data_IF_514315326740
#
_entry.id   IF_514315326740
#
_cell.length_a   1.000
_cell.length_b   1.000
_cell.length_c   1.000
_cell.angle_alpha   90.00
_cell.angle_beta   90.00
_cell.angle_gamma   90.00
#
_symmetry.space_group_name_H-M   'P 1'
#
loop_
_entity.id
_entity.type
_entity.pdbx_description
1 polymer ?
#
# COMPACT_ATOMS: atom_id res chain seq x y z
N UNK A 1 14.54 27.78 -8.93
CA UNK A 1 14.45 27.97 -7.53
C UNK A 1 13.75 26.46 -7.00
N UNK A 2 13.56 25.45 -7.58
CA UNK A 2 12.98 24.59 -7.69
C UNK A 2 13.34 22.81 -7.69
N UNK A 3 14.26 22.78 -7.02
CA UNK A 3 15.18 21.70 -7.09
C UNK A 3 14.73 20.59 -5.64
N UNK A 4 13.57 21.35 -5.12
CA UNK A 4 13.33 20.19 -3.95
C UNK A 4 12.35 19.40 -4.60
N UNK A 5 12.58 17.99 -4.12
CA UNK A 5 11.31 16.67 -4.51
C UNK A 5 9.87 17.18 -3.93
N UNK A 6 9.15 17.18 -4.51
CA UNK A 6 7.57 17.33 -4.86
C UNK A 6 7.72 16.03 -4.58
N UNK A 7 6.41 15.65 -3.74
CA UNK A 7 6.13 14.20 -3.65
C UNK A 7 4.57 14.31 -4.32
N UNK A 8 4.22 13.62 -5.37
CA UNK A 8 2.95 13.04 -5.85
C UNK A 8 2.22 11.68 -6.02
N UNK A 9 0.82 12.04 -5.55
CA UNK A 9 -0.08 10.60 -5.13
C UNK A 9 -0.60 10.17 -6.47
N UNK A 10 -0.42 9.15 -7.36
CA UNK A 10 -1.97 9.10 -8.34
C UNK A 10 -2.36 7.70 -8.44
N UNK A 11 -3.37 7.40 -8.38
CA UNK A 11 -3.90 5.99 -8.46
C UNK A 11 -5.61 5.78 -8.51
N UNK A 12 -5.89 4.58 -8.27
CA UNK A 12 -7.03 4.18 -8.23
C UNK A 12 -7.42 3.80 -7.32
N UNK A 13 -8.40 3.96 -6.21
CA UNK A 13 -9.71 3.69 -4.91
C UNK A 13 -10.83 2.67 -5.40
N UNK A 14 -11.05 1.77 -4.63
CA UNK A 14 -11.91 1.31 -4.33
C UNK A 14 -13.27 2.60 -4.22
N UNK A 15 -12.77 3.33 -3.31
CA UNK A 15 -13.78 4.55 -2.61
C UNK A 15 -14.17 5.55 -4.28
N UNK A 16 -13.24 5.81 -4.88
CA UNK A 16 -13.47 6.54 -5.46
C UNK A 16 -13.65 6.66 -6.49
N UNK A 17 -13.83 4.90 -6.98
CA UNK A 17 -13.45 4.49 -8.68
C UNK A 17 -14.41 3.42 -9.07
N UNK A 18 -15.18 2.65 -7.30
CA UNK A 18 -15.20 1.28 -7.65
C UNK A 18 -13.82 0.11 -8.01
N UNK A 19 -14.42 -1.04 -7.45
CA UNK A 19 -13.43 -1.70 -7.40
C UNK A 19 -13.04 -2.98 -8.91
N UNK A 20 -14.18 -2.61 -9.84
CA UNK A 20 -13.94 -2.46 -11.28
C UNK A 20 -13.02 -1.98 -11.66
N UNK A 21 -13.11 -0.30 -10.96
CA UNK A 21 -11.43 0.40 -11.94
C UNK A 21 -10.01 -0.08 -11.58
N UNK A 22 -10.52 -0.45 -10.06
CA UNK A 22 -8.90 -0.88 -9.12
C UNK A 22 -8.45 -2.17 -9.76
N UNK A 23 -9.13 -3.43 -9.95
CA UNK A 23 -8.78 -4.59 -10.65
C UNK A 23 -8.20 -4.50 -11.94
N UNK A 24 -9.33 -3.78 -12.92
CA UNK A 24 -8.21 -2.90 -14.15
C UNK A 24 -7.36 -2.62 -14.18
N UNK A 25 -7.20 -1.42 -13.57
CA UNK A 25 -5.94 -0.55 -12.90
C UNK A 25 -4.44 -1.91 -12.59
N UNK A 26 -4.89 -2.67 -11.52
CA UNK A 26 -3.77 -3.78 -11.00
C UNK A 26 -3.80 -4.40 -12.62
N UNK A 27 -4.53 -5.16 -13.45
CA UNK A 27 -3.76 -5.72 -14.69
C UNK A 27 -2.86 -4.80 -15.25
N UNK A 28 -2.68 -3.57 -15.04
CA UNK A 28 -1.74 -2.91 -15.60
C UNK A 28 -0.42 -2.58 -15.02
N UNK A 29 -0.73 -3.29 -13.41
CA UNK A 29 0.15 -3.48 -12.84
C UNK A 29 1.82 -3.08 -13.14
N UNK A 30 2.24 -4.36 -14.04
CA UNK A 30 3.54 -3.81 -14.35
C UNK A 30 3.66 -3.57 -15.50
N UNK A 31 2.95 -2.91 -15.96
CA UNK A 31 3.39 -1.86 -17.13
C UNK A 31 3.40 -0.43 -16.44
N UNK A 32 2.77 -0.28 -16.00
CA UNK A 32 2.94 0.60 -14.37
C UNK A 32 4.38 0.88 -13.84
N UNK A 33 4.85 -0.28 -13.43
CA UNK A 33 6.30 -0.83 -13.09
C UNK A 33 7.42 -0.30 -14.05
N UNK A 34 6.64 -0.66 -15.38
CA UNK A 34 8.09 -0.68 -16.33
C UNK A 34 7.61 0.98 -16.96
N UNK A 35 6.40 1.14 -16.54
CA UNK A 35 7.00 3.02 -17.10
C UNK A 35 7.73 3.78 -16.08
N UNK A 36 7.09 3.71 -14.87
CA UNK A 36 8.27 3.85 -13.85
C UNK A 36 9.83 3.67 -13.20
N UNK A 37 10.05 2.50 -14.00
CA UNK A 37 11.68 2.12 -13.48
C UNK A 37 12.37 2.83 -14.58
N UNK A 38 11.83 3.19 -15.92
CA UNK A 38 12.55 4.19 -17.10
C UNK A 38 12.38 5.55 -16.77
N UNK A 39 11.93 5.94 -15.73
CA UNK A 39 12.37 7.35 -15.52
C UNK A 39 12.86 7.79 -15.09
N UNK A 40 13.58 8.96 -15.39
CA UNK A 40 14.73 9.67 -15.39
C UNK A 40 15.47 9.79 -14.34
N UNK A 41 16.66 10.48 -14.43
CA UNK A 41 17.55 10.37 -13.24
C UNK A 41 16.81 11.04 -11.97
N UNK A 42 17.03 10.82 -10.61
CA UNK A 42 16.31 12.21 -9.45
C UNK A 42 14.76 11.96 -9.39
N UNK A 43 14.29 11.05 -9.99
CA UNK A 43 12.67 10.37 -9.86
C UNK A 43 12.66 9.11 -8.87
N UNK A 44 11.51 9.08 -8.26
CA UNK A 44 11.86 7.81 -7.07
C UNK A 44 10.34 7.53 -6.86
N UNK A 45 9.96 6.24 -6.76
CA UNK A 45 8.80 5.58 -6.32
C UNK A 45 7.97 4.99 -5.63
N UNK A 46 6.81 4.52 -4.67
CA UNK A 46 6.73 3.51 -4.01
C UNK A 46 5.51 3.54 -5.02
N UNK A 47 5.04 2.32 -4.77
CA UNK A 47 3.36 1.41 -5.78
C UNK A 47 3.16 0.35 -4.28
N UNK A 48 1.84 1.05 -4.13
CA UNK A 48 0.48 0.25 -3.04
C UNK A 48 -0.40 0.03 -3.94
N UNK A 49 -0.05 -1.72 -3.98
CA UNK A 49 -1.10 -2.50 -4.68
C UNK A 49 -1.74 -2.90 -3.69
N UNK A 50 -3.19 -3.18 -2.82
CA UNK A 50 -3.83 -3.92 -2.36
C UNK A 50 -5.18 -4.73 -3.13
N UNK A 51 -6.33 -5.03 -2.31
CA UNK A 51 -7.76 -5.56 -2.94
C UNK A 51 -8.23 -4.42 -3.02
N UNK A 52 -7.81 -3.47 -2.56
CA UNK A 52 -8.53 -1.70 -2.69
C UNK A 52 -8.43 -0.62 -3.05
N UNK A 53 -7.11 -0.77 -3.61
CA UNK A 53 -6.25 -0.05 -4.54
C UNK A 53 -4.91 -0.24 -5.21
N UNK A 54 -4.65 0.67 -6.38
CA UNK A 54 -3.24 1.00 -7.08
C UNK A 54 -2.87 2.00 -6.78
N UNK A 55 -1.55 2.54 -6.17
CA UNK A 55 -1.48 3.96 -6.38
C UNK A 55 -0.20 3.99 -6.27
N UNK A 56 0.33 4.85 -7.02
CA UNK A 56 1.85 4.86 -6.78
C UNK A 56 1.84 6.34 -6.41
N UNK A 57 3.56 6.67 -5.28
CA UNK A 57 3.94 8.00 -5.04
C UNK A 57 4.99 8.10 -5.39
N UNK A 58 5.30 9.44 -6.14
CA UNK A 58 6.59 9.76 -7.41
C UNK A 58 6.79 10.69 -6.24
N UNK A 59 8.74 10.62 -6.42
CA UNK A 59 9.42 11.71 -5.92
C UNK A 59 10.04 12.36 -6.46
N UNK A 60 10.34 13.80 -6.66
CA UNK A 60 11.95 14.07 -7.64
C UNK A 60 11.75 15.70 -8.16
N UNK A 61 11.84 16.43 -8.90
CA UNK A 61 12.08 17.70 -9.30
C UNK A 61 10.38 17.68 -9.78
N UNK A 62 10.10 18.76 -9.64
CA UNK A 62 8.71 19.22 -10.36
C UNK A 62 8.52 19.21 -11.93
N UNK A 63 9.57 19.48 -12.70
CA UNK A 63 9.47 19.57 -14.09
C UNK A 63 10.01 17.91 -14.33
N UNK A 64 10.27 17.11 -14.02
CA UNK A 64 10.81 15.88 -14.38
C UNK A 64 9.30 15.01 -13.86
N UNK A 65 8.44 15.56 -12.91
CA UNK A 65 7.54 14.61 -12.25
C UNK A 65 6.37 14.82 -13.02
N UNK A 66 6.00 15.90 -13.66
CA UNK A 66 5.13 16.14 -14.84
C UNK A 66 4.76 14.61 -16.00
N UNK A 67 5.93 15.11 -16.50
CA UNK A 67 6.10 14.40 -17.41
C UNK A 67 6.22 12.39 -17.22
N UNK A 68 6.49 11.92 -16.09
CA UNK A 68 6.69 11.09 -15.50
C UNK A 68 5.26 10.41 -15.18
N UNK A 69 4.59 11.50 -14.38
CA UNK A 69 3.09 11.16 -13.86
C UNK A 69 1.86 11.04 -15.35
N UNK A 70 1.85 12.07 -16.39
CA UNK A 70 1.61 11.66 -17.78
C UNK A 70 1.84 10.15 -18.40
N UNK A 71 2.52 10.24 -18.35
CA UNK A 71 3.49 8.57 -18.93
C UNK A 71 2.46 7.14 -18.34
N UNK A 72 2.02 7.84 -16.64
CA UNK A 72 1.74 6.24 -15.69
C UNK A 72 0.49 6.71 -16.02
N UNK A 73 -0.54 8.06 -16.07
CA UNK A 73 -1.64 8.18 -16.05
C UNK A 73 -2.24 7.56 -17.56
N UNK A 74 -0.99 7.62 -18.61
CA UNK A 74 -1.79 7.52 -19.95
C UNK A 74 -1.26 5.62 -20.13
N UNK A 75 -0.70 4.66 -19.35
CA UNK A 75 -0.71 3.74 -19.10
C UNK A 75 -1.69 2.89 -18.52
N UNK A 76 -2.12 3.54 -17.64
CA UNK A 76 -3.41 3.44 -16.70
C UNK A 76 -5.02 3.38 -17.62
N UNK A 77 -4.42 4.32 -18.44
CA UNK A 77 -5.83 5.23 -19.47
C UNK A 77 -6.30 3.56 -20.25
N UNK A 78 -5.33 3.09 -20.97
CA UNK A 78 -5.46 1.87 -21.89
C UNK A 78 -6.13 0.96 -20.82
N UNK A 79 -6.58 0.57 -19.91
CA UNK A 79 -7.43 -0.32 -19.00
C UNK A 79 -8.77 0.29 -18.13
N UNK A 80 -8.57 1.88 -17.83
CA UNK A 80 -9.36 2.34 -17.36
C UNK A 80 -9.82 3.29 -17.50
N UNK A 81 -11.09 3.34 -18.51
CA UNK A 81 -11.67 4.83 -18.97
C UNK A 81 -12.09 6.13 -17.99
N UNK A 82 -11.57 5.97 -16.50
CA UNK A 82 -11.76 6.80 -15.90
C UNK A 82 -10.19 7.55 -15.33
N UNK A 83 -10.34 8.97 -14.97
CA UNK A 83 -9.07 9.35 -14.77
C UNK A 83 -8.88 9.11 -13.32
N UNK A 84 -7.04 8.66 -12.81
CA UNK A 84 -7.28 8.58 -11.75
C UNK A 84 -7.37 9.52 -10.58
N UNK A 85 -7.54 9.50 -9.18
CA UNK A 85 -7.30 10.64 -8.19
C UNK A 85 -6.15 10.49 -7.94
N UNK A 86 -5.54 11.91 -7.85
CA UNK A 86 -4.65 13.20 -7.91
C UNK A 86 -4.23 13.22 -6.60
N UNK A 87 -3.17 13.35 -5.62
CA UNK A 87 -3.27 13.97 -4.43
C UNK A 87 -1.60 14.56 -4.28
N UNK A 88 -1.44 16.01 -4.15
CA UNK A 88 -0.11 16.79 -3.64
C UNK A 88 -0.20 17.44 -2.22
N UNK A 89 0.95 17.65 -1.68
CA UNK A 89 1.07 18.73 -0.73
C UNK A 89 0.37 17.93 1.12
N UNK A 90 -0.59 18.87 0.97
CA UNK A 90 -1.26 18.11 2.43
C UNK A 90 -1.94 17.27 2.04
N UNK A 91 -2.79 17.50 0.84
CA UNK A 91 -3.98 16.33 0.64
C UNK A 91 -3.16 14.55 0.40
N UNK A 92 -1.95 14.39 -0.01
CA UNK A 92 -0.91 13.56 -0.18
C UNK A 92 -0.96 13.01 1.23
N UNK A 93 -0.07 13.83 2.56
CA UNK A 93 0.15 13.73 3.98
C UNK A 93 -1.25 13.24 4.26
N UNK A 94 -2.73 13.72 4.06
CA UNK A 94 -3.77 12.84 4.74
C UNK A 94 -3.73 12.01 3.95
N UNK A 95 -4.07 11.60 2.96
CA UNK A 95 -4.57 10.26 2.22
C UNK A 95 -3.45 9.38 2.79
N UNK A 96 -2.50 9.71 2.58
CA UNK A 96 -1.30 8.37 2.82
C UNK A 96 -1.41 7.71 4.47
N UNK A 97 -1.83 8.86 5.73
CA UNK A 97 -2.07 8.44 6.88
C UNK A 97 -3.65 8.24 6.92
N UNK A 98 -4.53 7.89 6.10
CA UNK A 98 -6.24 7.50 5.95
C UNK A 98 -5.68 5.93 5.35
N UNK A 99 -5.09 5.63 4.44
CA UNK A 99 -4.50 4.64 4.11
C UNK A 99 -3.96 3.74 4.82
N UNK A 100 -2.51 4.21 5.26
CA UNK A 100 -1.74 3.68 6.50
C UNK A 100 -2.74 3.15 7.66
N UNK A 101 -3.47 4.04 7.83
CA UNK A 101 -4.22 3.59 9.18
C UNK A 101 -5.32 2.43 9.18
N UNK A 102 -5.72 2.28 8.08
CA UNK A 102 -6.83 1.51 7.44
C UNK A 102 -8.09 2.48 7.45
N UNK A 103 -8.56 4.08 7.69
CA UNK A 103 -9.52 4.50 7.54
C UNK A 103 -9.91 4.52 5.88
N UNK A 104 -9.42 3.64 5.07
CA UNK A 104 -9.90 3.69 3.53
C UNK A 104 -10.04 2.25 3.66
N UNK A 105 -10.04 1.30 4.44
CA UNK A 105 -9.75 0.10 4.07
C UNK A 105 -11.55 -0.05 4.04
N UNK A 106 -12.12 -1.42 3.02
CA UNK A 106 -13.57 -2.18 3.23
C UNK A 106 -13.42 -2.68 5.11
N UNK A 107 -12.53 -3.41 5.09
CA UNK A 107 -12.41 -4.19 6.89
C UNK A 107 -11.84 -2.44 7.26
N UNK A 108 -12.91 -1.43 8.10
CA UNK A 108 -12.46 -0.30 8.27
C UNK A 108 -11.77 -0.76 9.54
N UNK A 109 -10.70 -0.11 9.35
CA UNK A 109 -8.80 -0.29 10.78
C UNK A 109 -8.69 -1.08 10.79
N UNK A 110 -8.47 -2.13 9.28
CA UNK A 110 -7.63 -3.16 9.35
C UNK A 110 -6.33 -2.75 9.25
N UNK A 111 -4.87 -3.63 9.66
CA UNK A 111 -3.72 -3.33 10.01
C UNK A 111 -3.12 -3.96 8.54
N UNK A 112 -3.78 -4.67 8.15
CA UNK A 112 -2.91 -5.54 6.73
C UNK A 112 -2.53 -4.46 5.94
N UNK A 113 -3.34 -3.39 5.56
CA UNK A 113 -2.39 -1.65 4.75
C UNK A 113 -1.18 -1.58 4.85
N UNK A 114 -1.11 -1.74 6.14
CA UNK A 114 0.49 -0.64 7.02
C UNK A 114 1.53 -1.63 6.70
N UNK A 115 0.90 -3.26 7.11
CA UNK A 115 1.72 -4.55 6.77
C UNK A 115 1.90 -4.01 5.10
N UNK A 116 1.49 -4.17 4.52
CA UNK A 116 1.42 -4.13 2.83
C UNK A 116 2.24 -3.29 2.69
N UNK A 117 2.10 -2.07 3.02
CA UNK A 117 3.16 -0.60 2.66
C UNK A 117 4.06 -1.26 3.06
N UNK A 118 4.77 -2.15 4.43
CA UNK A 118 5.46 -2.23 4.78
C UNK A 118 6.54 -3.52 3.69
N UNK A 119 5.86 -3.97 3.23
CA UNK A 119 6.17 -4.82 2.14
C UNK A 119 7.05 -4.28 1.14
N UNK A 120 5.81 -3.52 0.46
CA UNK A 120 5.99 -2.45 -0.59
C UNK A 120 7.04 -1.71 -0.80
N UNK A 121 7.60 -1.04 0.83
CA UNK A 121 8.41 -0.26 0.92
C UNK A 121 10.11 -0.87 0.80
N UNK A 122 10.01 -2.32 1.31
CA UNK A 122 11.27 -2.72 1.04
C UNK A 122 11.30 -3.68 -0.29
N UNK A 123 10.43 -3.82 -0.76
CA UNK A 123 10.51 -4.02 -2.35
C UNK A 123 11.06 -2.93 -2.84
N UNK A 124 10.27 -1.87 -3.03
CA UNK A 124 10.92 -0.60 -3.92
C UNK A 124 12.41 -0.48 -3.24
N UNK A 125 13.21 -0.40 -2.45
CA UNK A 125 14.31 -0.61 -1.67
C UNK A 125 15.01 -1.52 -2.37
N UNK A 126 14.94 -2.60 -2.48
CA UNK A 126 15.29 -3.62 -3.27
C UNK A 126 15.63 -3.42 -4.86
N UNK A 127 14.70 -2.76 -5.19
CA UNK A 127 14.76 -1.97 -6.43
C UNK A 127 15.61 -0.71 -6.90
N UNK A 128 16.10 -0.01 -5.66
CA UNK A 128 16.32 1.15 -5.68
C UNK A 128 15.46 2.16 -6.59
N UNK A 129 13.82 1.65 -6.25
CA UNK A 129 13.25 2.73 -6.80
C UNK A 129 13.00 4.11 -5.51
N UNK A 130 13.20 4.03 -4.37
CA UNK A 130 13.08 5.21 -3.33
C UNK A 130 14.21 5.48 -3.47
N UNK A 131 14.03 7.07 -3.56
CA UNK A 131 15.29 7.90 -2.76
C UNK A 131 15.30 7.84 -1.14
N UNK A 132 16.48 8.79 -0.50
CA UNK A 132 16.01 8.68 1.12
C UNK A 132 14.95 9.52 1.41
N UNK A 133 14.47 10.22 0.36
CA UNK A 133 13.51 11.41 1.34
C UNK A 133 12.16 10.72 1.39
N UNK A 134 11.90 9.95 0.26
CA UNK A 134 10.50 9.04 0.16
C UNK A 134 10.45 7.83 0.91
N UNK A 135 11.35 7.40 1.15
CA UNK A 135 12.22 6.68 2.28
C UNK A 135 11.58 6.56 3.29
N UNK A 136 12.24 7.95 4.14
CA UNK A 136 11.74 8.57 5.06
C UNK A 136 10.26 9.08 5.08
N UNK A 137 9.37 10.01 4.09
CA UNK A 137 8.13 9.73 3.97
C UNK A 137 7.25 8.64 4.43
N UNK A 138 7.52 7.90 3.48
CA UNK A 138 6.42 6.48 3.45
C UNK A 138 6.58 5.72 5.20
N UNK A 139 7.90 5.54 5.16
CA UNK A 139 8.21 5.16 6.59
C UNK A 139 7.70 6.36 8.11
N UNK A 140 7.95 7.00 8.16
CA UNK A 140 6.92 8.38 9.22
C UNK A 140 5.73 7.63 8.88
N UNK A 141 5.27 7.61 8.05
CA UNK A 141 3.65 7.81 7.23
C UNK A 141 3.41 6.27 8.02
N UNK A 142 3.74 5.02 7.81
CA UNK A 142 3.28 3.57 8.22
C UNK A 142 3.08 4.08 10.17
N UNK A 143 4.62 4.39 11.01
CA UNK A 143 4.64 4.47 12.22
C UNK A 143 3.36 5.44 12.70
N UNK A 144 3.15 6.70 12.21
CA UNK A 144 2.42 7.65 12.53
C UNK A 144 1.22 6.81 12.61
N UNK A 145 0.90 6.20 11.68
CA UNK A 145 -0.59 5.47 10.87
C UNK A 145 -0.51 4.35 12.14
N UNK A 146 0.49 4.00 12.48
CA UNK A 146 0.10 2.76 13.75
C UNK A 146 -0.19 3.31 14.64
N UNK A 147 0.52 4.55 15.54
CA UNK A 147 0.56 5.16 16.58
C UNK A 147 -0.83 5.65 16.67
N UNK A 148 -2.16 6.54 15.08
CA UNK A 148 -2.79 6.74 15.54
C UNK A 148 -3.94 6.12 15.58
N UNK A 149 -3.64 4.45 15.31
CA UNK A 149 -3.97 3.26 15.31
C UNK A 149 -4.63 2.82 17.09
N UNK A 150 -3.37 3.00 17.27
CA UNK A 150 -3.33 3.14 19.33
C UNK A 150 -3.81 3.87 20.23
N UNK A 151 -4.08 5.12 19.09
CA UNK A 151 -4.63 6.12 20.35
C UNK A 151 -5.97 6.00 20.05
N UNK A 152 -6.54 5.60 19.18
CA UNK A 152 -8.33 4.82 19.10
C UNK A 152 -8.25 3.63 19.79
N UNK A 153 -7.26 2.99 20.51
CA UNK A 153 -7.35 1.97 21.19
C UNK A 153 -7.73 0.45 20.38
N UNK A 154 -7.04 0.61 18.99
CA UNK A 154 -7.05 -0.70 17.99
C UNK A 154 -6.02 -1.59 18.28
N UNK A 155 -6.07 -2.32 19.06
CA UNK A 155 -4.91 -3.80 19.39
C UNK A 155 -5.85 -4.78 18.52
N UNK A 156 -5.11 -5.37 17.12
CA UNK A 156 -5.35 -5.71 16.64
C UNK A 156 -6.29 -5.61 15.33
N UNK A 157 -6.49 -6.78 13.93
CA UNK A 157 -7.80 -6.45 13.44
C UNK A 157 -8.26 -7.41 12.71
N UNK A 158 -9.58 -7.18 12.52
CA UNK A 158 -10.54 -7.31 11.52
C UNK A 158 -9.79 -7.06 10.11
N UNK A 159 -9.39 -8.05 9.21
CA UNK A 159 -8.97 -7.55 8.00
C UNK A 159 -10.51 -8.17 7.16
N UNK A 160 -9.99 -8.37 5.68
CA UNK A 160 -10.98 -8.67 4.87
C UNK A 160 -10.93 -10.17 4.99
N UNK A 161 -10.04 -11.34 5.16
CA UNK A 161 -10.34 -12.37 5.46
C UNK A 161 -11.85 -12.66 6.64
N UNK A 162 -11.51 -12.26 7.79
CA UNK A 162 -12.22 -11.83 8.98
C UNK A 162 -13.42 -11.46 8.21
N UNK A 163 -13.54 -10.16 8.09
CA UNK A 163 -15.03 -9.81 7.40
C UNK A 163 -15.49 -10.78 6.50
N UNK A 164 -14.93 -11.19 5.74
CA UNK A 164 -15.77 -12.24 4.70
C UNK A 164 -16.57 -13.08 5.54
N UNK A 165 -15.94 -13.98 6.10
CA UNK A 165 -16.94 -14.93 7.29
C UNK A 165 -17.82 -14.20 8.17
N UNK A 166 -17.61 -12.77 8.42
CA UNK A 166 -19.01 -12.27 9.14
C UNK A 166 -19.44 -11.73 8.12
N UNK A 167 -19.42 -11.46 7.22
CA UNK A 167 -20.56 -11.09 6.17
C UNK A 167 -21.54 -12.15 5.86
N UNK A 168 -20.94 -13.41 5.31
CA UNK A 168 -21.61 -14.09 5.16
C UNK A 168 -22.63 -15.01 6.08
N UNK A 169 -21.92 -15.00 7.32
CA UNK A 169 -22.40 -14.97 8.57
C UNK A 169 -24.01 -14.12 9.00
N UNK A 170 -23.84 -13.44 7.98
CA UNK A 170 -24.75 -11.73 8.24
C UNK A 170 -25.64 -12.06 7.51
N UNK A 171 -25.18 -12.90 6.36
CA UNK A 171 -26.24 -13.12 5.38
C UNK A 171 -27.04 -14.59 5.65
N UNK A 172 -26.42 -15.26 6.05
CA UNK A 172 -26.91 -16.90 5.70
C UNK A 172 -27.49 -16.98 7.21
N UNK A 173 -27.30 -16.64 8.37
CA UNK A 173 -27.13 -17.01 9.47
C UNK A 173 -26.14 -17.91 10.51
N UNK A 174 -27.01 -18.71 10.97
CA UNK A 174 -25.67 -19.80 11.44
C UNK A 174 -24.81 -20.78 10.15
N UNK A 175 -23.82 -21.17 10.73
CA UNK A 175 -22.87 -21.93 9.10
C UNK A 175 -22.95 -23.05 9.87
N UNK A 176 -22.65 -23.40 10.87
CA UNK A 176 -23.50 -25.23 11.52
C UNK A 176 -23.61 -25.86 10.56
N UNK A 177 -23.50 -27.12 10.11
CA UNK A 177 -23.55 -28.27 9.12
C UNK A 177 -23.25 -27.88 7.95
N UNK A 178 -22.81 -26.52 7.19
CA UNK A 178 -22.11 -26.26 5.94
C UNK A 178 -21.14 -26.52 5.86
N UNK A 179 -21.20 -27.38 4.70
CA UNK A 179 -19.46 -27.79 4.00
C UNK A 179 -19.05 -26.73 3.52
N UNK A 180 -17.95 -26.22 3.45
CA UNK A 180 -17.30 -25.07 3.83
C UNK A 180 -15.72 -25.28 2.81
N UNK A 181 -15.73 -24.68 1.71
CA UNK A 181 -14.60 -24.84 1.10
C UNK A 181 -13.66 -23.77 0.55
N UNK A 182 -12.62 -23.90 0.58
CA UNK A 182 -11.38 -22.72 0.62
C UNK A 182 -10.57 -22.73 -0.30
N UNK A 183 -10.70 -22.68 -1.61
CA UNK A 183 -9.57 -22.37 -2.80
C UNK A 183 -8.63 -21.47 -2.57
N UNK A 184 -7.56 -21.64 -2.27
CA UNK A 184 -6.33 -20.79 -1.82
C UNK A 184 -5.69 -21.12 -0.26
N UNK A 185 -4.14 -21.41 -0.87
CA UNK A 185 -3.19 -21.32 0.63
C UNK A 185 -2.43 -20.53 1.28
N UNK A 186 -3.01 -19.16 0.37
CA UNK A 186 -2.40 -18.48 0.66
C UNK A 186 -2.57 -17.79 2.56
N UNK A 187 -2.07 -16.75 2.98
CA UNK A 187 -2.34 -16.02 3.88
C UNK A 187 -3.65 -15.60 4.26
N UNK A 188 -4.71 -15.22 2.96
CA UNK A 188 -6.06 -14.44 3.05
C UNK A 188 -6.95 -15.95 3.64
N UNK A 189 -6.51 -17.50 2.71
CA UNK A 189 -6.53 -18.51 3.04
C UNK A 189 -7.19 -19.05 4.57
N UNK A 190 -5.41 -19.00 4.86
CA UNK A 190 -4.96 -19.09 6.04
C UNK A 190 -5.94 -18.82 7.00
N UNK A 191 -5.91 -17.39 6.84
CA UNK A 191 -7.03 -16.63 7.98
C UNK A 191 -8.28 -16.95 8.37
N UNK A 192 -9.10 -16.84 6.94
CA UNK A 192 -10.61 -17.50 6.51
C UNK A 192 -10.68 -18.74 7.22
N UNK A 193 -9.99 -19.55 7.40
CA UNK A 193 -9.82 -20.82 7.52
C UNK A 193 -9.54 -21.16 9.21
N UNK A 194 -8.64 -20.20 9.64
CA UNK A 194 -8.50 -19.96 10.95
C UNK A 194 -9.92 -19.58 11.99
N UNK A 195 -10.54 -18.47 11.32
CA UNK A 195 -11.01 -17.50 11.66
C UNK A 195 -12.51 -18.91 11.98
N UNK A 196 -13.22 -19.36 10.58
CA UNK A 196 -14.03 -20.42 10.91
C UNK A 196 -13.63 -21.42 12.20
N UNK A 197 -12.48 -22.24 11.68
CA UNK A 197 -12.00 -22.94 13.13
C UNK A 197 -12.16 -22.45 14.74
N UNK A 198 -12.44 -20.86 14.82
CA UNK A 198 -12.37 -20.28 16.08
C UNK A 198 -13.83 -20.14 16.45
N UNK A 199 -14.62 -20.13 15.40
CA UNK A 199 -16.02 -20.16 15.27
C UNK A 199 -16.91 -21.52 15.29
N UNK A 200 -16.07 -22.56 15.55
CA UNK A 200 -16.45 -24.00 15.86
C UNK A 200 -16.56 -24.84 14.59
N UNK A 201 -16.64 -24.08 13.55
CA UNK A 201 -16.82 -24.66 11.82
C UNK A 201 -15.52 -25.70 11.65
N UNK A 202 -15.63 -27.29 11.85
CA UNK A 202 -14.87 -28.22 11.31
C UNK A 202 -15.07 -28.49 10.22
N UNK A 203 -15.80 -29.01 9.56
CA UNK A 203 -15.96 -29.22 8.14
C UNK A 203 -15.34 -28.20 7.00
N UNK A 204 -14.40 -28.40 6.83
CA UNK A 204 -13.84 -27.19 5.72
C UNK A 204 -12.63 -28.09 4.98
N UNK A 205 -12.70 -28.02 4.00
CA UNK A 205 -11.88 -27.84 2.49
C UNK A 205 -10.78 -27.47 2.15
N UNK A 206 -9.65 -27.46 2.32
CA UNK A 206 -8.74 -26.72 1.52
C UNK A 206 -8.34 -27.34 0.31
N UNK A 207 -8.59 -26.32 -0.87
CA UNK A 207 -8.26 -26.61 -2.19
C UNK A 207 -6.72 -25.44 -2.36
N UNK A 208 -5.65 -26.11 -2.70
CA UNK A 208 -4.66 -25.86 -3.23
C UNK A 208 -4.27 -25.48 -5.13
N UNK A 209 -3.05 -25.20 -5.50
CA UNK A 209 -2.67 -24.80 -6.67
C UNK A 209 -2.18 -26.58 -6.85
N UNK A 210 -1.53 -27.28 -5.70
CA UNK A 210 -1.43 -28.43 -5.72
C UNK A 210 -1.82 -29.45 -4.24
N UNK A 211 -1.80 -30.50 -4.21
CA UNK A 211 -2.26 -31.44 -3.38
C UNK A 211 -1.05 -31.06 -2.28
N UNK A 212 -0.30 -31.27 -1.85
CA UNK A 212 0.48 -31.01 -0.97
C UNK A 212 0.50 -29.60 -0.36
N UNK A 213 -0.10 -28.17 -1.10
CA UNK A 213 0.44 -27.23 -0.48
C UNK A 213 -0.99 -27.06 0.26
N UNK A 214 -2.12 -27.77 -0.36
CA UNK A 214 -3.44 -27.56 0.66
C UNK A 214 -3.11 -28.51 1.67
N UNK A 215 -2.92 -29.96 1.83
CA UNK A 215 -2.60 -30.44 2.92
C UNK A 215 -1.44 -29.76 3.95
N UNK A 216 -0.60 -29.41 3.36
CA UNK A 216 0.54 -28.35 4.66
C UNK A 216 -0.10 -27.37 5.32
N UNK A 217 -1.21 -26.52 4.59
CA UNK A 217 -2.08 -25.80 5.41
C UNK A 217 -3.31 -26.33 6.51
N UNK A 218 -3.77 -27.61 6.05
CA UNK A 218 -4.93 -28.64 6.19
C UNK A 218 -3.90 -28.73 7.66
N UNK A 219 -3.06 -29.84 7.72
CA UNK A 219 -2.42 -29.99 8.47
C UNK A 219 -1.62 -29.00 9.92
N UNK A 220 -1.57 -27.55 9.05
CA UNK A 220 -1.35 -26.88 10.02
C UNK A 220 -2.24 -25.95 11.12
N UNK A 221 -3.38 -26.32 10.45
CA UNK A 221 -5.17 -26.13 10.94
C UNK A 221 -6.06 -27.00 11.62
N UNK A 222 -4.75 -28.93 12.00
CA UNK A 222 -5.84 -29.63 12.03
C UNK A 222 -6.71 -29.99 11.21
N UNK A 223 -6.93 -29.88 10.19
CA UNK A 223 -8.33 -30.34 9.05
C UNK A 223 -8.02 -31.38 8.45
N UNK A 224 -8.72 -32.34 8.09
CA UNK A 224 -8.46 -33.59 7.50
C UNK A 224 -8.85 -33.36 5.84
N UNK A 225 -9.45 -32.42 5.31
CA UNK A 225 -9.69 -32.32 4.00
C UNK A 225 -8.69 -31.58 3.07
N UNK A 226 -8.22 -32.15 2.34
CA UNK A 226 -7.15 -31.27 1.66
C UNK A 226 -7.56 -31.35 -0.03
N UNK A 227 -7.22 -30.75 -0.83
CA UNK A 227 -7.66 -31.35 -3.22
C UNK A 227 -6.88 -30.43 -3.71
N UNK A 228 -5.98 -31.11 -4.88
CA UNK A 228 -5.42 -30.09 -5.90
C UNK A 228 -6.59 -29.20 -6.33
N UNK A 229 -6.11 -28.55 -7.41
CA UNK A 229 -6.98 -27.08 -8.08
C UNK A 229 -7.76 -28.84 -9.55
N UNK A 230 -7.36 -29.25 -9.72
CA UNK A 230 -7.75 -30.78 -10.59
C UNK A 230 -8.89 -31.48 -10.51
N UNK A 231 -8.83 -31.41 -9.06
CA UNK A 231 -10.25 -31.63 -8.11
C UNK A 231 -11.52 -30.88 -7.94
N UNK A 232 -11.35 -29.44 -8.27
CA UNK A 232 -12.30 -28.13 -8.25
C UNK A 232 -13.26 -28.65 -8.17
N UNK A 233 -13.84 -29.13 -9.47
CA UNK A 233 -14.91 -29.54 -9.54
C UNK A 233 -16.28 -30.36 -8.95
N UNK A 234 -15.56 -31.38 -8.23
CA UNK A 234 -15.97 -32.41 -6.85
C UNK A 234 -16.01 -31.63 -6.01
N UNK A 235 -15.39 -30.60 -5.72
CA UNK A 235 -15.03 -30.17 -4.31
C UNK A 235 -15.76 -29.37 -4.48
N UNK A 236 -16.40 -28.18 -5.36
CA UNK A 236 -17.70 -27.44 -5.59
C UNK A 236 -19.17 -27.96 -5.94
N UNK A 237 -18.97 -28.99 -6.00
CA UNK A 237 -20.41 -30.06 -6.19
C UNK A 237 -20.91 -30.38 -4.67
N UNK A 238 -19.48 -30.72 -3.89
CA UNK A 238 -19.82 -30.99 -2.44
C UNK A 238 -20.46 -29.98 -1.22
N UNK A 239 -19.76 -28.74 -1.98
CA UNK A 239 -19.42 -27.73 -0.89
C UNK A 239 -21.15 -27.01 -1.21
N UNK A 240 -21.24 -26.18 0.05
CA UNK A 240 -22.36 -25.35 0.51
C UNK A 240 -21.68 -23.58 0.58
N UNK A 241 -20.60 -23.69 0.71
CA UNK A 241 -19.96 -22.21 1.10
C UNK A 241 -18.54 -22.54 0.59
N UNK A 242 -18.27 -21.23 -0.72
CA UNK A 242 -16.85 -21.74 -1.56
C UNK A 242 -16.27 -19.85 -1.28
N UNK A 243 -14.77 -20.20 -0.54
CA UNK A 243 -14.06 -19.02 -0.65
C UNK A 243 -13.08 -18.72 -1.25
N UNK A 244 -13.32 -18.25 -2.92
CA UNK A 244 -11.91 -18.21 -3.60
C UNK A 244 -10.73 -16.84 -3.22
N UNK A 245 -9.65 -17.43 -3.01
CA UNK A 245 -9.16 -16.24 -2.38
C UNK A 245 -7.59 -16.88 -2.73
N UNK A 246 -7.33 -16.69 -4.22
CA UNK A 246 -6.49 -16.94 -4.56
C UNK A 246 -5.50 -15.58 -5.40
N UNK A 247 -4.45 -15.53 -5.98
CA UNK A 247 -4.23 -14.39 -6.57
C UNK A 247 -3.70 -14.63 -8.09
N UNK A 248 -4.55 -15.32 -8.54
CA UNK A 248 -4.67 -15.98 -10.04
C UNK A 248 -4.87 -15.16 -10.78
N UNK A 249 -4.12 -14.73 -11.81
CA UNK A 249 -4.45 -13.31 -12.91
C UNK A 249 -5.81 -14.00 -13.95
N UNK A 250 -6.19 -15.26 -13.94
CA UNK A 250 -7.40 -15.72 -15.03
C UNK A 250 -8.42 -16.15 -14.03
N UNK A 251 -10.04 -16.13 -14.25
CA UNK A 251 -10.50 -16.66 -13.71
C UNK A 251 -10.35 -18.40 -13.57
N UNK A 252 -10.41 -19.05 -11.82
CA UNK A 252 -10.30 -20.66 -12.04
C UNK A 252 -11.69 -21.27 -11.94
N UNK A 253 -12.84 -20.67 -11.82
CA UNK A 253 -13.98 -21.11 -11.69
C UNK A 253 -14.45 -20.58 -12.75
N UNK A 254 -15.01 -21.56 -14.09
CA UNK A 254 -15.70 -21.70 -15.17
C UNK A 254 -16.90 -22.02 -14.57
N UNK A 255 -17.94 -21.56 -15.75
CA UNK A 255 -19.32 -22.13 -15.83
C UNK A 255 -19.62 -23.78 -15.53
N UNK A 256 -18.39 -24.64 -16.42
CA UNK A 256 -18.65 -26.29 -15.79
C UNK A 256 -18.42 -26.18 -14.49
N UNK A 257 -18.03 -25.30 -13.74
CA UNK A 257 -17.96 -25.79 -11.98
C UNK A 257 -19.06 -25.75 -11.64
N UNK A 258 -20.19 -24.81 -12.12
CA UNK A 258 -21.71 -23.63 -11.13
C UNK A 258 -22.81 -23.94 -11.90
N UNK A 259 -22.82 -24.72 -13.21
CA UNK A 259 -23.97 -25.57 -13.45
C UNK A 259 -24.66 -26.31 -12.62
N UNK A 260 -25.52 -26.24 -12.35
CA UNK A 260 -26.52 -26.95 -11.79
C UNK A 260 -25.88 -26.54 -9.86
N UNK A 261 -25.04 -25.80 -9.69
CA UNK A 261 -24.93 -25.90 -8.38
C UNK A 261 -25.53 -24.57 -7.59
N UNK A 262 -25.98 -25.46 -6.13
CA UNK A 262 -26.51 -24.24 -5.80
C UNK A 262 -25.53 -23.81 -4.30
N UNK A 263 -25.27 -22.93 -4.08
CA UNK A 263 -24.34 -22.50 -2.80
C UNK A 263 -23.92 -20.96 -3.11
N UNK A 264 -23.29 -20.56 -2.24
CA UNK A 264 -22.24 -19.70 -1.64
C UNK A 264 -21.32 -19.13 -1.91
N UNK A 265 -20.68 -18.23 -3.41
CA UNK A 265 -19.08 -18.04 -3.58
C UNK A 265 -18.91 -16.51 -2.74
N UNK A 266 -17.79 -16.55 -2.10
CA UNK A 266 -17.33 -15.70 -1.30
C UNK A 266 -15.78 -15.34 -2.02
N UNK A 267 -16.04 -14.46 -3.29
CA UNK A 267 -14.56 -13.81 -4.02
C UNK A 267 -13.51 -12.85 -3.08
N UNK A 268 -12.60 -13.45 -2.95
CA UNK A 268 -11.47 -12.31 -2.06
C UNK A 268 -10.59 -11.91 -3.35
N UNK A 269 -10.63 -12.69 -4.75
CA UNK A 269 -9.32 -12.67 -5.43
C UNK A 269 -9.38 -11.08 -6.19
N UNK A 270 -8.69 -10.26 -6.48
CA UNK A 270 -8.43 -9.26 -6.98
C UNK A 270 -7.10 -9.31 -7.96
N UNK A 271 -7.21 -9.66 -9.55
CA UNK A 271 -8.19 -9.68 -10.35
C UNK A 271 -9.64 -10.65 -8.92
N UNK A 272 -10.88 -10.89 -9.69
CA UNK A 272 -11.60 -11.98 -9.80
C UNK A 272 -10.63 -13.09 -9.98
N UNK A 273 -11.53 -14.67 -8.61
CA UNK A 273 -11.36 -15.74 -9.00
C UNK A 273 -12.70 -16.45 -10.45
N UNK A 274 -13.52 -15.94 -10.36
CA UNK A 274 -14.16 -16.39 -11.29
C UNK A 274 -15.02 -15.51 -12.37
N UNK A 275 -15.54 -15.73 -13.53
CA UNK A 275 -15.75 -14.75 -14.24
C UNK A 275 -17.28 -14.49 -13.95
N UNK A 276 -17.42 -12.65 -13.95
CA UNK A 276 -18.18 -12.12 -13.66
C UNK A 276 -19.55 -12.35 -14.18
N UNK A 277 -19.44 -12.36 -15.70
CA UNK A 277 -20.30 -12.78 -16.65
C UNK A 277 -21.37 -13.72 -16.30
N UNK A 278 -20.75 -14.96 -15.61
CA UNK A 278 -21.98 -16.16 -14.69
C UNK A 278 -22.28 -15.62 -13.66
N UNK A 279 -22.28 -14.51 -12.91
CA UNK A 279 -22.95 -14.21 -11.76
C UNK A 279 -24.45 -14.29 -11.95
N UNK A 280 -25.12 -13.86 -13.47
CA UNK A 280 -26.43 -14.08 -13.54
C UNK A 280 -26.89 -15.24 -14.03
N UNK A 281 -26.21 -16.07 -14.18
CA UNK A 281 -26.83 -18.11 -14.47
C UNK A 281 -26.19 -18.87 -13.13
N UNK A 282 -26.24 -18.22 -11.79
CA UNK A 282 -25.57 -18.76 -10.77
C UNK A 282 -27.20 -18.85 -9.80
N UNK A 283 -27.35 -20.49 -10.10
CA UNK A 283 -28.41 -20.39 -8.86
C UNK A 283 -27.92 -20.20 -7.65
N UNK A 284 -26.88 -20.06 -7.08
CA UNK A 284 -27.13 -19.18 -5.23
C UNK A 284 -26.82 -18.27 -5.25
N UNK A 285 -25.19 -17.75 -4.28
CA UNK A 285 -25.54 -16.60 -4.26
C UNK A 285 -24.08 -16.09 -4.58
N UNK A 286 -23.27 -15.05 -4.67
CA UNK A 286 -22.31 -14.41 -5.36
C UNK A 286 -22.06 -13.23 -4.31
N UNK A 287 -20.85 -13.36 -3.50
CA UNK A 287 -20.16 -12.39 -2.72
C UNK A 287 -19.25 -11.85 -3.18
N UNK A 288 -18.64 -10.39 -3.39
CA UNK A 288 -17.37 -9.91 -3.67
C UNK A 288 -17.16 -8.92 -2.61
N UNK A 289 -15.94 -8.39 -3.10
CA UNK A 289 -15.01 -7.14 -1.98
C UNK A 289 -16.40 -6.06 -2.10
N UNK A 290 -17.48 -5.61 -2.97
CA UNK A 290 -18.49 -4.55 -2.87
C UNK A 290 -19.31 -5.07 -1.69
N UNK A 291 -19.53 -6.28 -1.98
CA UNK A 291 -20.69 -6.77 -1.05
C UNK A 291 -19.96 -6.38 0.56
N UNK A 292 -19.11 -6.49 0.43
CA UNK A 292 -18.27 -6.79 2.43
C UNK A 292 -18.07 -5.43 2.63
N UNK A 293 -17.99 -4.70 1.28
CA UNK A 293 -17.52 -3.13 2.33
C UNK A 293 -19.19 -2.59 2.77
N UNK A 294 -20.15 -2.96 1.95
CA UNK A 294 -21.74 -2.52 1.90
C UNK A 294 -21.54 -3.01 3.71
N UNK A 295 -21.48 -4.09 3.48
CA UNK A 295 -22.23 -4.98 5.02
C UNK A 295 -21.12 -4.58 6.23
N UNK A 296 -20.06 -4.09 6.00
CA UNK A 296 -19.27 -4.24 6.87
C UNK A 296 -19.68 -2.86 7.84
N UNK A 297 -20.61 -1.75 7.35
CA UNK A 297 -20.71 -0.59 8.02
C UNK A 297 -21.85 -0.97 9.11
N UNK A 298 -22.43 -2.08 9.08
CA UNK A 298 -23.02 -2.84 9.73
C UNK A 298 -22.35 -3.53 10.76
N UNK A 299 -21.80 -4.52 10.04
CA UNK A 299 -20.68 -5.51 10.92
C UNK A 299 -19.70 -5.01 11.83
N UNK A 300 -19.69 -4.03 11.46
CA UNK A 300 -18.13 -2.96 12.48
C UNK A 300 -18.71 -1.49 13.05
N UNK A 301 -20.12 -1.65 13.07
CA UNK A 301 -20.65 -0.47 13.68
C UNK A 301 -20.04 0.50 14.35
N UNK A 302 -19.44 -0.74 15.84
CA UNK A 302 -18.64 -0.02 16.66
C UNK A 302 -17.61 0.87 16.44
N UNK A 303 -16.35 0.60 15.07
CA UNK A 303 -15.22 0.76 14.54
C UNK A 303 -15.85 2.44 13.83
N UNK A 304 -16.89 1.98 12.95
CA UNK A 304 -17.31 3.34 12.23
C UNK A 304 -17.96 4.48 13.37
N UNK A 305 -18.46 4.20 14.40
CA UNK A 305 -18.38 4.86 15.78
C UNK A 305 -17.21 5.76 15.75
N UNK A 306 -16.19 5.33 15.67
CA UNK A 306 -14.61 5.71 16.17
C UNK A 306 -14.51 6.99 15.44
N UNK A 307 -15.17 6.82 13.81
CA UNK A 307 -14.58 7.89 12.58
C UNK A 307 -14.19 9.62 13.08
N UNK A 308 -15.25 10.21 14.07
CA UNK A 308 -15.16 11.51 14.11
C UNK A 308 -13.86 11.62 15.05
N UNK A 309 -13.62 10.74 16.09
CA UNK A 309 -12.16 10.24 16.90
C UNK A 309 -10.93 10.50 16.00
N UNK A 310 -11.18 9.35 15.01
CA UNK A 310 -9.81 9.23 13.92
C UNK A 310 -9.35 10.74 13.09
N UNK A 311 -10.19 11.29 12.73
CA UNK A 311 -10.30 12.28 12.32
C UNK A 311 -9.77 13.33 12.66
N UNK A 312 -9.95 13.54 14.54
CA UNK A 312 -9.31 14.53 14.95
C UNK A 312 -8.02 14.23 14.81
N UNK A 313 -7.84 12.98 15.34
CA UNK A 313 -6.13 12.46 15.72
C UNK A 313 -5.62 12.85 14.21
N UNK A 314 -6.31 12.25 13.24
CA UNK A 314 -5.85 12.53 11.91
C UNK A 314 -4.98 13.90 11.91
N UNK A 315 -5.47 14.80 11.52
CA UNK A 315 -5.47 16.13 11.90
C UNK A 315 -3.95 16.72 12.90
N UNK A 316 -3.54 15.66 13.96
CA UNK A 316 -2.75 16.08 14.50
C UNK A 316 -1.11 15.31 14.00
N UNK A 317 -1.78 13.87 13.58
CA UNK A 317 -0.46 13.27 13.03
C UNK A 317 0.06 13.71 11.65
N UNK A 318 -1.32 14.06 10.76
CA UNK A 318 -0.71 15.10 9.52
C UNK A 318 0.33 16.10 10.23
N UNK A 319 -0.19 17.09 10.97
CA UNK A 319 0.42 18.05 11.34
C UNK A 319 2.30 17.62 11.81
N UNK A 320 2.19 16.24 12.33
CA UNK A 320 3.47 16.00 13.10
C UNK A 320 4.05 15.21 11.33
N UNK A 321 3.71 14.57 10.94
CA UNK A 321 4.24 14.12 9.07
C UNK A 321 4.70 15.35 8.77
N UNK A 322 4.19 16.50 8.47
CA UNK A 322 4.27 17.15 7.70
C UNK A 322 5.95 18.59 8.00
N UNK A 323 5.60 18.46 9.35
CA UNK A 323 6.89 19.05 10.34
C UNK A 323 7.94 18.22 9.84
N UNK A 324 8.05 16.47 9.72
CA UNK A 324 9.08 15.57 9.57
C UNK A 324 9.97 15.86 7.87
N UNK A 325 8.49 15.68 6.88
CA UNK A 325 8.94 16.15 5.61
C UNK A 325 9.27 17.87 5.31
N UNK A 326 9.11 18.99 6.05
CA UNK A 326 9.60 20.51 6.34
C UNK A 326 11.49 20.33 6.44
N UNK A 327 11.43 19.26 7.45
CA UNK A 327 12.49 19.42 8.42
C UNK A 327 13.77 18.38 7.04
N UNK A 328 13.13 17.85 6.41
CA UNK A 328 13.81 17.14 5.53
C UNK A 328 13.90 17.84 4.55
N UNK A 329 13.24 18.42 3.85
CA UNK A 329 13.64 19.65 2.95
C UNK A 329 14.58 20.33 3.07
N UNK A 330 14.47 20.99 4.47
CA UNK A 330 15.28 22.33 4.95
C UNK A 330 16.36 21.70 5.13
N UNK A 331 16.61 20.07 5.22
CA UNK A 331 18.00 19.73 5.31
C UNK A 331 18.87 19.51 4.05
N UNK A 332 18.17 18.87 2.96
CA UNK A 332 18.35 19.36 1.92
C UNK A 332 19.03 20.52 1.00
N UNK A 333 17.95 21.31 0.99
CA UNK A 333 18.41 23.21 1.19
C UNK A 333 20.19 23.24 1.71
N UNK A 334 19.97 22.83 3.09
CA UNK A 334 21.29 23.04 3.29
C UNK A 334 22.39 22.25 2.77
N UNK A 335 21.91 21.06 2.60
CA UNK A 335 23.15 20.42 1.59
C UNK A 335 23.72 21.50 -0.16
N UNK A 336 22.41 21.58 0.07
CA UNK A 336 23.09 22.39 -1.36
C UNK A 336 23.66 23.37 -1.60
N UNK A 337 23.19 24.51 -0.40
CA UNK A 337 23.71 25.78 -0.09
C UNK A 337 25.01 25.71 0.11
N UNK A 338 25.69 24.19 0.99
CA UNK A 338 26.87 24.18 1.81
C UNK A 338 27.63 23.59 0.58
N UNK A 339 26.99 23.24 -1.24
CA UNK A 339 28.15 22.48 -2.21
C UNK A 339 28.19 24.08 -2.50
N UNK A 340 27.56 24.68 -2.57
CA UNK A 340 27.60 26.44 -3.62
C UNK A 340 28.51 27.37 -2.77
N UNK A 341 28.73 27.35 -1.46
CA UNK A 341 29.24 27.82 -0.48
C UNK A 341 30.46 27.37 -0.80
N UNK A 342 31.01 26.20 -0.68
CA UNK A 342 32.27 25.26 -1.38
C UNK A 342 32.69 25.78 -2.33
N UNK A 343 31.88 25.82 -3.64
CA UNK A 343 32.30 26.60 -5.15
C UNK A 343 33.06 27.71 -4.57
N UNK A 344 32.73 28.52 -4.19
CA UNK A 344 32.43 30.31 -3.93
C UNK A 344 33.88 30.30 -3.22
N UNK A 345 33.51 29.39 -2.36
CA UNK A 345 35.09 29.17 -1.06
C UNK A 345 36.64 28.85 -2.00
N UNK A 346 35.98 27.88 -2.71
CA UNK A 346 37.39 27.80 -3.61
C UNK A 346 37.98 28.71 -4.98
N UNK A 347 36.60 29.70 -5.24
CA UNK A 347 36.81 30.47 -6.17
C UNK A 347 38.16 31.63 -5.55
N UNK A 348 37.51 32.10 -4.46
CA UNK A 348 38.07 32.86 -3.74
C UNK A 348 39.06 32.53 -3.60
N UNK A 349 39.66 31.95 -2.41
CA UNK A 349 41.06 31.06 -2.27
C UNK A 349 42.12 31.29 -4.02
N UNK A 350 41.69 31.04 -5.13
CA UNK A 350 42.44 30.91 -6.40
C UNK A 350 42.52 32.30 -6.54
N UNK A 351 41.46 33.16 -6.56
CA UNK A 351 41.39 34.81 -6.94
C UNK A 351 42.64 35.71 -5.47
N UNK A 352 42.52 34.86 -4.58
CA UNK A 352 43.88 36.25 -3.64
C UNK A 352 45.09 35.02 -3.49
N UNK A 353 44.82 34.04 -3.83
CA UNK A 353 46.51 33.42 -4.33
C UNK A 353 46.66 34.50 -5.52
N UNK A 354 45.87 34.13 -6.90
CA UNK A 354 46.51 34.88 -8.12
C UNK A 354 46.83 36.74 -7.77
N UNK A 355 45.91 37.04 -6.84
CA UNK A 355 46.34 38.55 -7.00
C UNK A 355 47.31 39.20 -6.09
N UNK A 356 47.38 38.30 -4.65
CA UNK A 356 48.36 38.99 -3.59
C UNK A 356 50.06 37.63 -4.27
N UNK A 357 50.09 36.64 -5.23
CA UNK A 357 51.09 36.01 -5.52
C UNK A 357 51.74 35.14 -4.42
N UNK A 358 50.83 34.47 -4.03
CA UNK A 358 50.66 33.75 -2.65
C UNK A 358 51.23 32.00 -3.13
N UNK A 359 51.96 31.65 -2.16
CA UNK A 359 52.44 30.03 -2.16
C UNK A 359 51.29 29.13 -1.51
N UNK A 360 52.25 27.60 -1.51
CA UNK A 360 51.07 26.56 -1.26
C UNK A 360 51.34 26.73 0.07
N UNK A 361 52.18 27.35 0.80
CA UNK A 361 51.67 27.40 2.18
C UNK A 361 50.80 28.57 2.66
N UNK A 362 50.63 29.25 1.87
CA UNK A 362 49.25 30.53 2.31
C UNK A 362 47.71 29.74 1.84
N UNK A 363 47.91 29.04 0.64
CA UNK A 363 46.90 28.39 0.40
C UNK A 363 46.32 26.79 1.63
N UNK A 364 47.37 26.79 1.69
CA UNK A 364 46.74 25.49 3.22
C UNK A 364 46.06 26.47 3.95
N UNK A 365 46.76 27.27 4.51
CA UNK A 365 46.09 28.65 5.76
C UNK A 365 45.14 28.66 5.64
N UNK A 366 44.66 29.57 4.11
CA UNK A 366 43.44 30.02 3.79
C UNK A 366 42.39 28.59 3.42
N UNK A 367 42.32 27.37 3.17
CA UNK A 367 41.77 26.53 2.74
C UNK A 367 41.24 26.47 4.23
N UNK A 368 41.97 26.24 5.49
CA UNK A 368 41.82 25.37 6.56
C UNK A 368 41.05 26.51 7.45
N UNK A 369 40.91 28.16 7.15
CA UNK A 369 40.74 28.53 8.01
C UNK A 369 39.24 28.64 7.89
N UNK A 370 39.00 28.83 6.22
CA UNK A 370 38.10 29.14 5.60
C UNK A 370 37.15 27.87 5.53
N UNK A 371 37.71 26.96 5.91
CA UNK A 371 36.65 25.84 5.46
C UNK A 371 36.25 25.55 7.12
N UNK A 372 37.04 26.08 8.10
CA UNK A 372 36.41 26.05 9.52
C UNK A 372 35.55 26.55 10.05
N UNK A 373 35.65 28.07 9.32
CA UNK A 373 34.53 29.03 9.55
C UNK A 373 33.17 29.00 8.57
N UNK A 374 33.19 27.93 7.57
CA UNK A 374 32.16 27.18 6.96
C UNK A 374 31.11 26.03 7.67
N UNK A 375 32.15 25.31 8.12
CA UNK A 375 31.40 24.15 9.17
C UNK A 375 31.05 24.67 10.36
N UNK A 376 31.33 25.90 10.92
CA UNK A 376 30.79 26.11 12.28
C UNK A 376 29.60 27.17 11.89
N UNK A 377 29.83 27.75 10.44
CA UNK A 377 28.28 28.45 10.07
C UNK A 377 27.22 27.62 9.62
N UNK A 378 27.69 26.36 9.28
CA UNK A 378 26.74 25.29 8.32
C UNK A 378 26.31 24.60 9.61
N UNK A 379 27.20 24.22 10.93
CA UNK A 379 26.79 23.61 11.64
C UNK A 379 25.79 24.56 12.76
N UNK A 380 25.99 25.34 12.83
CA UNK A 380 25.11 26.48 13.83
C UNK A 380 23.99 26.24 12.88
N UNK A 381 23.35 26.89 11.74
CA UNK A 381 21.98 26.97 11.02
C UNK A 381 21.44 25.03 10.99
N UNK A 382 22.17 24.67 10.81
CA UNK A 382 21.56 22.70 11.28
C UNK A 382 20.99 22.96 12.60
N UNK A 383 21.68 23.30 13.53
CA UNK A 383 20.88 22.95 15.05
C UNK A 383 20.35 23.82 15.35
N UNK A 384 20.27 25.03 14.25
CA UNK A 384 18.47 25.82 14.53
C UNK A 384 17.56 25.40 14.26
N UNK A 385 18.01 24.63 12.66
CA UNK A 385 16.50 23.78 12.24
C UNK A 385 16.22 22.85 13.23
N UNK A 386 17.11 22.10 13.73
CA UNK A 386 17.01 20.27 14.81
C UNK A 386 16.34 21.22 15.76
N UNK A 387 16.68 22.73 16.47
CA UNK A 387 15.63 23.17 17.55
C UNK A 387 14.43 23.63 17.70
N UNK A 388 14.43 24.42 16.50
CA UNK A 388 12.91 24.92 16.03
C UNK A 388 12.08 24.07 16.19
N UNK A 389 11.94 22.44 15.83
CA UNK A 389 11.44 21.69 15.52
C UNK A 389 10.39 21.01 16.88
N UNK A 390 10.79 21.30 18.20
CA UNK A 390 10.61 20.28 19.38
C UNK A 390 9.61 20.92 19.85
#
# INVERSE_FOLDING_TARGET
MDSYPEFIGLGFTARSHGYWAVERAKMAENRVLGTLSRAGPGISYFVLSTCSRLEAILGGPRDSLDGVFDAVRKTLKDHVSSEPSVYKGYGLVDHVLRVFSGMESPALFEIDVASQAKASLRDSLSRGSVNKALYVFIREAIDLSIDLRRSLGLDGSTGIPELSVMAVREALGDLDGLRISIVGTGEVGRRVASYLKRLGLNSISIIGRSRTSAESLAKLLGLSSAYSLEELGSVIGASDLLFLVTSSREPIVGRHHIDGWEGVIVDLGMPRNMDPSLIPDLQGSYMWLEDLEILSTKILADLYSLLPKAEELLRIYSGRLQSIFTIERIREALRDYARLYEEIRRREIDRAIEKLGLGERDREILDLVTSSIMNKALGALGSIVERGVW
#
